data_IF_786120704404
#
_entry.id   IF_786120704404
#
_cell.length_a   1.000
_cell.length_b   1.000
_cell.length_c   1.000
_cell.angle_alpha   90.00
_cell.angle_beta   90.00
_cell.angle_gamma   90.00
#
_symmetry.space_group_name_H-M   'P 1'
#
loop_
_entity.id
_entity.type
_entity.pdbx_description
1 polymer ?
#
# COMPACT_ATOMS: atom_id res chain seq x y z
N UNK A 1 -18.56 2.04 15.62
CA UNK A 1 -17.79 1.06 14.99
C UNK A 1 -16.17 1.86 14.12
N UNK A 2 -15.20 1.93 14.53
CA UNK A 2 -14.38 2.65 13.81
C UNK A 2 -14.29 1.91 12.54
N UNK A 3 -14.34 2.47 11.43
CA UNK A 3 -14.18 2.03 10.37
C UNK A 3 -12.94 1.78 10.13
N UNK A 4 -12.19 0.93 9.07
CA UNK A 4 -10.77 0.16 9.53
C UNK A 4 -9.54 1.44 8.60
N UNK A 5 -9.77 2.48 9.64
CA UNK A 5 -9.08 3.94 9.07
C UNK A 5 -7.73 3.13 8.71
N UNK A 6 -7.22 2.02 8.80
CA UNK A 6 -5.73 2.16 8.81
C UNK A 6 -5.51 0.97 7.45
N UNK A 7 -6.70 0.31 7.08
CA UNK A 7 -7.03 -0.60 5.67
C UNK A 7 -7.64 0.40 4.45
N UNK A 8 -6.84 -0.04 3.49
CA UNK A 8 -7.14 0.46 2.19
C UNK A 8 -7.52 -0.96 1.54
N UNK A 9 -8.43 -1.17 0.41
CA UNK A 9 -8.46 -1.91 -0.35
C UNK A 9 -8.45 -0.92 -2.13
N UNK A 10 -7.94 -1.99 -2.56
CA UNK A 10 -7.83 -1.51 -4.58
C UNK A 10 -7.72 -2.75 -5.09
N UNK A 11 -8.31 -2.43 -6.28
CA UNK A 11 -8.47 -3.65 -6.98
C UNK A 11 -7.24 -3.66 -8.08
N UNK A 12 -6.40 -2.68 -8.45
CA UNK A 12 -5.36 -2.43 -9.19
C UNK A 12 -4.30 -1.41 -8.38
N UNK A 13 -3.16 -1.30 -9.02
CA UNK A 13 -2.12 -0.53 -8.47
C UNK A 13 -2.40 0.59 -9.15
N UNK A 14 -2.33 1.52 -8.82
CA UNK A 14 -1.70 2.65 -9.50
C UNK A 14 -0.57 3.66 -8.71
N UNK A 15 -0.11 4.66 -9.67
CA UNK A 15 1.04 5.72 -8.54
C UNK A 15 0.82 6.74 -7.89
N UNK A 16 -0.59 6.74 -7.61
CA UNK A 16 -1.29 8.08 -7.02
C UNK A 16 -1.39 7.24 -5.46
N UNK A 17 -1.31 6.28 -5.68
CA UNK A 17 -1.49 5.42 -4.08
C UNK A 17 -0.44 5.33 -3.15
N UNK A 18 0.83 6.07 -3.52
CA UNK A 18 1.80 6.44 -3.13
C UNK A 18 1.42 7.73 -1.97
N UNK A 19 0.63 8.02 -2.14
CA UNK A 19 -0.01 9.61 -1.10
C UNK A 19 -1.16 8.62 -0.05
N UNK A 20 -1.14 7.49 0.11
CA UNK A 20 -1.73 6.45 0.93
C UNK A 20 -0.28 6.36 1.77
N UNK A 21 0.45 5.74 1.07
CA UNK A 21 2.03 5.19 1.83
C UNK A 21 2.03 6.17 2.61
N UNK A 22 2.39 7.48 2.03
CA UNK A 22 2.80 8.73 2.59
C UNK A 22 1.70 8.76 4.03
N UNK A 23 0.63 8.74 3.68
CA UNK A 23 -0.42 9.24 5.05
C UNK A 23 -0.17 8.18 6.01
N UNK A 24 -0.12 6.98 6.09
CA UNK A 24 0.04 5.97 7.11
C UNK A 24 1.41 6.20 7.74
N UNK A 25 2.35 6.34 6.54
CA UNK A 25 3.73 6.40 7.01
C UNK A 25 3.86 8.12 8.25
N UNK A 26 2.95 8.88 7.88
CA UNK A 26 2.90 10.25 8.80
C UNK A 26 2.16 9.68 10.02
N UNK A 27 0.73 8.93 10.19
CA UNK A 27 -0.15 8.43 11.12
C UNK A 27 0.61 7.41 11.60
N UNK A 28 0.06 6.84 12.31
CA UNK A 28 -0.17 5.24 13.23
C UNK A 28 -0.02 4.09 12.42
N UNK A 29 0.62 4.20 11.01
CA UNK A 29 0.76 3.10 10.03
C UNK A 29 -0.23 2.48 9.06
N UNK A 30 -0.44 1.63 8.09
CA UNK A 30 -1.54 1.20 7.98
C UNK A 30 -1.10 -0.11 6.98
N UNK A 31 -2.14 -0.74 6.36
CA UNK A 31 -1.69 -1.60 5.49
C UNK A 31 -2.88 -1.30 3.85
N UNK A 32 -2.20 -1.41 2.76
CA UNK A 32 -3.25 -1.65 1.58
C UNK A 32 -3.18 -3.32 0.64
N UNK A 33 -3.90 -3.56 0.51
CA UNK A 33 -4.41 -4.54 0.02
C UNK A 33 -4.64 -4.60 -1.90
N UNK A 34 -3.53 -4.36 -2.49
CA UNK A 34 -3.87 -4.83 -3.91
C UNK A 34 -4.39 -6.16 -4.68
N UNK A 35 -5.56 -5.88 -5.33
CA UNK A 35 -6.13 -7.06 -5.79
C UNK A 35 -7.50 -7.59 -5.37
N UNK A 36 -8.17 -6.66 -4.27
CA UNK A 36 -9.20 -6.66 -3.54
C UNK A 36 -10.03 -5.48 -3.59
N UNK A 37 -11.35 -6.11 -4.07
CA UNK A 37 -12.76 -4.74 -4.21
C UNK A 37 -13.02 -3.83 -2.84
N UNK A 38 -13.93 -3.08 -3.32
CA UNK A 38 -14.19 -2.46 -1.66
C UNK A 38 -14.56 -2.85 -0.33
N UNK A 39 -15.08 -4.00 -1.28
CA UNK A 39 -16.08 -4.95 -0.35
C UNK A 39 -15.02 -6.18 0.23
N UNK A 40 -13.72 -6.22 -0.28
CA UNK A 40 -12.76 -6.49 0.59
C UNK A 40 -12.03 -7.93 -0.12
N UNK A 41 -13.44 -8.84 -0.76
CA UNK A 41 -13.27 -9.60 -1.88
C UNK A 41 -12.09 -9.79 -3.10
N UNK A 42 -11.34 -10.61 -3.05
CA UNK A 42 -10.24 -11.08 -3.75
C UNK A 42 -10.76 -11.20 -5.27
N UNK A 43 -10.39 -10.29 -6.65
CA UNK A 43 -10.44 -9.74 -7.70
C UNK A 43 -9.46 -10.82 -8.54
N UNK A 44 -8.42 -10.98 -7.92
CA UNK A 44 -6.94 -11.60 -8.74
C UNK A 44 -6.06 -10.57 -9.16
N UNK A 45 -4.90 -10.37 -9.08
CA UNK A 45 -4.34 -9.25 -9.90
C UNK A 45 -3.06 -10.37 -10.82
N UNK A 46 -2.95 -9.97 -12.10
CA UNK A 46 -2.45 -10.68 -13.17
C UNK A 46 -0.85 -9.90 -13.06
N UNK A 47 -0.92 -8.72 -12.57
CA UNK A 47 0.65 -8.01 -12.70
C UNK A 47 1.13 -8.48 -11.34
N UNK A 48 1.16 -9.37 -11.02
CA UNK A 48 1.51 -9.35 -9.35
C UNK A 48 3.12 -9.28 -9.36
N UNK A 49 4.03 -10.07 -10.07
CA UNK A 49 5.17 -9.91 -10.27
C UNK A 49 5.91 -9.13 -10.67
N UNK A 50 5.74 -8.29 -11.65
CA UNK A 50 5.84 -6.89 -11.79
C UNK A 50 6.27 -6.00 -10.53
N UNK A 51 4.73 -6.04 -10.00
CA UNK A 51 4.43 -5.35 -9.16
C UNK A 51 5.00 -5.35 -7.55
N UNK A 52 5.76 -6.60 -7.20
CA UNK A 52 6.53 -6.89 -5.98
C UNK A 52 7.59 -6.25 -6.18
N UNK A 53 8.49 -6.02 -7.45
CA UNK A 53 9.55 -5.25 -7.97
C UNK A 53 9.00 -3.76 -7.79
N UNK A 54 8.19 -3.64 -8.88
CA UNK A 54 7.86 -1.92 -8.62
C UNK A 54 7.69 -1.19 -7.59
N UNK A 55 6.78 -2.15 -6.60
CA UNK A 55 5.95 -1.04 -5.65
C UNK A 55 7.16 -0.78 -4.37
N UNK A 56 7.66 -1.33 -4.07
CA UNK A 56 9.33 -1.47 -2.95
C UNK A 56 9.77 -0.39 -3.66
N UNK A 57 10.36 -0.62 -4.84
CA UNK A 57 11.52 0.53 -5.43
C UNK A 57 10.79 1.89 -5.73
N UNK A 58 9.45 2.08 -5.96
CA UNK A 58 8.59 2.98 -6.08
C UNK A 58 8.88 3.91 -4.75
N UNK A 59 8.46 3.33 -3.44
CA UNK A 59 8.37 4.01 -2.17
C UNK A 59 9.74 4.92 -1.97
N UNK A 60 10.72 3.53 -1.75
CA UNK A 60 11.83 3.81 -2.02
C UNK A 60 12.46 5.28 -2.62
N UNK A 61 12.67 4.58 -3.78
CA UNK A 61 12.76 6.07 -4.55
C UNK A 61 12.01 7.46 -4.65
N UNK A 62 10.70 7.51 -3.95
CA UNK A 62 9.76 8.75 -3.37
C UNK A 62 9.60 9.31 -2.34
N UNK A 63 10.04 8.76 -1.36
CA UNK A 63 9.40 8.71 0.09
C UNK A 63 11.29 8.31 0.52
N UNK A 64 12.03 7.70 1.00
CA UNK A 64 13.40 7.03 1.01
C UNK A 64 12.79 6.41 2.18
N UNK A 65 11.71 5.58 1.97
CA UNK A 65 11.39 4.80 3.13
C UNK A 65 11.27 3.34 2.76
N UNK A 66 11.56 2.20 3.58
CA UNK A 66 11.00 0.54 3.04
C UNK A 66 9.38 0.24 4.19
N UNK A 67 8.64 -0.35 3.29
CA UNK A 67 7.56 -0.77 3.34
C UNK A 67 7.40 -2.67 3.07
N UNK A 68 6.80 -2.99 4.01
CA UNK A 68 6.87 -4.55 4.23
C UNK A 68 5.51 -4.75 2.99
N UNK A 69 6.12 -5.55 1.75
CA UNK A 69 5.56 -5.77 0.27
C UNK A 69 5.30 -7.53 0.55
N UNK A 70 3.95 -7.69 0.64
CA UNK A 70 4.15 -9.42 0.28
C UNK A 70 2.86 -10.08 -0.52
N UNK A 71 2.97 -11.18 -1.41
CA UNK A 71 2.03 -11.57 -1.95
C UNK A 71 1.29 -12.61 -1.10
N UNK A 72 0.12 -12.88 -1.64
CA UNK A 72 -1.17 -13.71 -1.15
C UNK A 72 -1.65 -14.65 -2.25
N UNK A 73 -1.94 -15.52 -1.54
CA UNK A 73 -2.66 -16.44 -2.70
C UNK A 73 -3.87 -17.12 -1.81
N UNK A 74 -5.04 -16.87 -2.30
CA UNK A 74 -6.65 -17.33 -2.01
C UNK A 74 -7.27 -17.49 -3.17
N UNK A 75 -7.69 -19.00 -2.91
CA UNK A 75 -7.98 -20.06 -4.54
C UNK A 75 -7.74 -19.49 -5.24
N UNK A 76 -6.39 -19.53 -5.95
CA UNK A 76 -5.50 -19.35 -7.19
C UNK A 76 -5.54 -18.05 -7.51
N UNK A 77 -6.43 -17.03 -6.90
CA UNK A 77 -6.41 -15.55 -7.00
C UNK A 77 -5.37 -14.75 -6.41
N UNK A 78 -4.35 -14.13 -6.98
CA UNK A 78 -2.87 -13.41 -6.39
C UNK A 78 -3.71 -12.12 -5.68
N UNK A 79 -3.11 -11.68 -4.90
CA UNK A 79 -3.54 -9.94 -4.19
C UNK A 79 -2.04 -9.86 -3.65
N UNK A 80 -1.43 -8.71 -3.53
CA UNK A 80 -0.37 -8.25 -2.92
C UNK A 80 -1.21 -7.04 -1.69
N UNK A 81 0.13 -7.20 -0.51
CA UNK A 81 -0.21 -6.32 0.79
C UNK A 81 0.61 -5.54 1.02
N UNK A 82 0.81 -4.09 0.93
CA UNK A 82 1.69 -3.17 1.52
C UNK A 82 1.63 -2.73 3.20
N UNK A 83 2.07 -2.99 3.82
CA UNK A 83 2.17 -2.96 5.05
C UNK A 83 3.01 -1.57 5.40
N UNK A 84 3.17 -0.85 5.78
CA UNK A 84 3.13 0.83 6.46
C UNK A 84 3.57 0.92 7.94
N UNK A 85 4.61 0.83 8.20
CA UNK A 85 5.07 1.26 9.79
C UNK A 85 4.86 2.70 9.76
N UNK A 86 4.21 2.84 11.08
CA UNK A 86 4.44 4.76 11.77
C UNK A 86 5.43 4.93 11.44
N UNK A 87 6.33 6.31 11.45
CA UNK A 87 7.26 7.16 10.95
C UNK A 87 7.05 8.06 12.32
N UNK A 88 8.55 8.24 13.09
CA UNK A 88 8.47 9.60 14.05
C UNK A 88 8.57 10.88 13.34
N UNK A 89 9.56 10.80 12.42
CA UNK A 89 9.45 11.81 11.61
C UNK A 89 9.24 11.87 9.97
N UNK A 90 8.70 12.77 9.92
CA UNK A 90 7.66 12.85 8.76
C UNK A 90 8.22 13.00 7.41
N UNK A 91 7.33 11.97 6.93
CA UNK A 91 7.56 11.37 5.38
C UNK A 91 7.12 12.86 4.26
N UNK A 92 7.58 12.99 3.25
CA UNK A 92 7.58 13.63 2.16
C UNK A 92 7.54 12.84 1.29
N UNK A 93 6.41 12.58 0.36
CA UNK A 93 6.28 12.27 -1.28
C UNK A 93 6.56 13.73 -1.91
N UNK A 94 7.52 13.67 -2.73
CA UNK A 94 8.10 15.01 -3.17
C UNK A 94 7.94 16.00 -2.87
N UNK A 95 8.34 16.27 -1.97
CA UNK A 95 8.23 17.58 -1.04
C UNK A 95 6.96 18.08 -0.48
N UNK A 96 5.56 16.91 -0.78
CA UNK A 96 4.08 16.85 -0.21
C UNK A 96 4.20 16.27 1.22
N UNK A 97 3.48 16.76 2.30
CA UNK A 97 3.09 15.92 3.12
C UNK A 97 1.54 14.90 2.71
N UNK A 98 1.59 14.30 3.53
CA UNK A 98 -0.04 13.35 3.22
C UNK A 98 -0.47 13.01 4.86
N UNK A 99 -1.03 13.18 5.62
CA UNK A 99 -1.45 13.16 6.92
C UNK A 99 -2.85 11.70 7.00
N UNK A 100 -2.87 10.95 7.60
CA UNK A 100 -4.02 10.10 7.54
C UNK A 100 -4.64 9.60 9.39
#
# INVERSE_FOLDING_TARGET
MPEQQNIEYKQSWHDDYLKWVCGFANAIGGVIYIGRDDEGNVVHLSDYVRLLEDIPNKIRNAMGIICDVQLHDEEGKKYISIKVNPYSVAVSLRGRYYYR
#
